data_IF_735475468784
#
_entry.id   IF_735475468784
#
_cell.length_a   1.000
_cell.length_b   1.000
_cell.length_c   1.000
_cell.angle_alpha   90.00
_cell.angle_beta   90.00
_cell.angle_gamma   90.00
#
_symmetry.space_group_name_H-M   'P 1'
#
loop_
_entity.id
_entity.type
_entity.pdbx_description
1 polymer ?
#
# COMPACT_ATOMS: atom_id res chain seq x y z
N UNK A 1 19.65 2.56 63.14
CA UNK A 1 18.50 2.35 62.45
C UNK A 1 19.02 3.03 61.34
N UNK A 2 19.48 2.30 59.56
CA UNK A 2 19.35 2.97 59.29
C UNK A 2 18.22 2.31 57.61
N UNK A 3 17.48 3.22 57.27
CA UNK A 3 16.90 3.17 56.40
C UNK A 3 17.40 2.87 55.17
N UNK A 4 17.78 1.81 54.34
CA UNK A 4 17.89 2.24 52.69
C UNK A 4 16.85 2.58 51.76
N UNK A 5 16.96 3.32 51.09
CA UNK A 5 15.46 3.58 50.52
C UNK A 5 16.48 2.99 48.74
N UNK A 6 15.95 2.20 48.40
CA UNK A 6 16.27 1.65 46.94
C UNK A 6 15.37 2.31 45.77
N UNK A 7 15.90 3.29 44.93
CA UNK A 7 14.83 4.02 44.00
C UNK A 7 14.68 3.18 42.82
N UNK A 8 14.01 2.24 42.44
CA UNK A 8 14.34 1.70 40.91
C UNK A 8 13.94 2.95 39.73
N UNK A 9 14.67 2.81 39.40
CA UNK A 9 14.59 3.80 38.17
C UNK A 9 13.11 3.31 36.45
N UNK A 10 11.80 3.72 37.36
CA UNK A 10 10.50 3.81 36.06
C UNK A 10 11.29 3.59 34.54
N UNK A 11 11.71 2.98 33.73
CA UNK A 11 11.90 3.09 32.54
C UNK A 11 10.40 3.22 31.86
N UNK A 12 9.81 4.25 31.38
CA UNK A 12 8.59 4.63 30.81
C UNK A 12 9.24 3.62 28.96
N UNK A 13 8.30 2.98 28.67
CA UNK A 13 8.28 2.45 27.35
C UNK A 13 7.52 3.49 27.23
N UNK A 14 8.12 4.42 25.79
CA UNK A 14 7.75 4.67 24.86
C UNK A 14 7.17 4.28 23.62
N UNK A 15 5.99 3.45 23.52
CA UNK A 15 5.52 2.94 22.33
C UNK A 15 5.29 4.12 20.85
N UNK A 16 6.21 3.45 19.66
CA UNK A 16 6.34 4.21 18.72
C UNK A 16 4.88 4.41 17.75
N UNK A 17 4.35 5.78 17.87
CA UNK A 17 3.23 6.39 17.34
C UNK A 17 3.01 5.59 15.71
N UNK A 18 2.44 5.05 15.65
CA UNK A 18 1.93 4.26 14.19
C UNK A 18 1.24 5.44 13.58
N UNK A 19 2.11 6.04 12.37
CA UNK A 19 1.68 6.97 11.73
C UNK A 19 -0.19 7.03 11.25
N UNK A 20 -0.55 7.70 11.53
CA UNK A 20 -2.50 7.76 10.82
C UNK A 20 -3.09 8.06 10.02
N UNK A 21 -4.01 7.99 9.16
CA UNK A 21 -4.31 8.66 7.93
C UNK A 21 -4.53 10.63 8.29
N UNK A 22 -4.01 11.11 9.30
CA UNK A 22 -3.85 12.05 9.31
C UNK A 22 -2.41 12.96 9.05
N UNK A 23 -1.53 11.70 9.07
CA UNK A 23 0.06 12.07 8.90
C UNK A 23 0.58 11.86 7.48
N UNK A 24 1.58 12.67 7.12
CA UNK A 24 1.96 12.96 5.60
C UNK A 24 2.50 11.87 4.96
N UNK A 25 2.95 10.88 6.20
CA UNK A 25 4.23 9.68 6.09
C UNK A 25 3.17 8.48 6.19
N UNK A 26 1.90 8.58 5.95
CA UNK A 26 0.90 7.65 6.13
C UNK A 26 0.46 6.84 4.74
N UNK A 27 0.54 5.26 4.77
CA UNK A 27 0.60 4.96 3.63
C UNK A 27 -0.73 3.68 4.08
N UNK A 28 -1.82 3.67 3.56
CA UNK A 28 -3.12 2.92 3.11
C UNK A 28 -2.70 1.46 2.82
N UNK A 29 -1.97 1.13 1.46
CA UNK A 29 -1.97 0.11 1.27
C UNK A 29 -0.16 0.27 0.83
N UNK A 30 0.49 -1.25 1.11
CA UNK A 30 2.09 -1.61 0.17
C UNK A 30 1.22 -2.69 -0.71
N UNK A 31 2.25 -3.12 -1.82
CA UNK A 31 1.83 -4.27 -3.00
C UNK A 31 3.29 -4.02 -3.33
N UNK A 32 3.68 -5.62 -4.06
CA UNK A 32 4.45 -5.84 -4.94
C UNK A 32 3.78 -5.45 -6.34
N UNK A 33 5.02 -4.89 -7.05
CA UNK A 33 4.41 -4.51 -8.65
C UNK A 33 5.61 -5.11 -9.60
N UNK A 34 4.94 -6.22 -10.70
CA UNK A 34 5.39 -6.67 -11.47
C UNK A 34 5.81 -6.33 -13.10
N UNK A 35 7.03 -6.65 -13.31
CA UNK A 35 6.87 -6.17 -14.64
C UNK A 35 6.39 -7.61 -16.09
N UNK A 36 6.06 -8.44 -15.36
CA UNK A 36 6.24 -10.02 -16.01
C UNK A 36 4.92 -10.64 -15.89
N UNK A 37 4.27 -11.57 -16.00
CA UNK A 37 3.12 -12.46 -16.22
C UNK A 37 3.31 -13.25 -14.93
N UNK A 38 2.10 -12.87 -13.48
CA UNK A 38 2.59 -13.37 -12.45
C UNK A 38 2.82 -12.75 -11.62
N UNK A 39 3.09 -13.13 -10.36
CA UNK A 39 4.01 -12.30 -9.34
C UNK A 39 5.88 -13.32 -9.15
N UNK A 40 6.01 -13.61 -9.63
CA UNK A 40 7.25 -14.37 -9.79
C UNK A 40 8.69 -13.33 -8.95
N UNK A 41 9.36 -13.42 -8.53
CA UNK A 41 10.47 -12.75 -7.98
C UNK A 41 11.41 -12.43 -8.89
N UNK A 42 11.37 -13.02 -10.40
CA UNK A 42 12.44 -12.79 -11.39
C UNK A 42 11.77 -10.84 -11.79
N UNK A 43 10.62 -11.04 -11.53
CA UNK A 43 9.75 -10.03 -12.33
C UNK A 43 9.84 -8.75 -11.52
N UNK A 44 10.09 -9.03 -10.12
CA UNK A 44 9.61 -7.76 -9.23
C UNK A 44 10.12 -6.60 -9.63
N UNK A 45 9.73 -5.40 -9.56
CA UNK A 45 9.94 -4.48 -9.99
C UNK A 45 10.39 -3.53 -8.51
N UNK A 46 9.57 -3.77 -7.85
CA UNK A 46 9.79 -3.29 -6.08
C UNK A 46 8.42 -3.15 -5.55
N UNK A 47 8.66 -2.76 -4.36
CA UNK A 47 7.03 -2.49 -3.49
C UNK A 47 7.11 -1.27 -3.71
N UNK A 48 5.51 -1.02 -3.76
CA UNK A 48 5.12 0.75 -4.29
C UNK A 48 4.13 0.70 -2.95
N UNK A 49 4.81 1.44 -1.69
CA UNK A 49 3.38 1.96 -0.98
C UNK A 49 2.47 2.75 -1.47
N UNK A 50 1.16 2.66 -1.19
CA UNK A 50 0.76 3.89 -1.79
C UNK A 50 0.00 4.68 -0.28
N UNK A 51 0.26 6.34 -0.68
CA UNK A 51 -0.35 7.14 0.32
C UNK A 51 -0.97 8.04 0.46
N UNK A 52 -1.44 8.56 1.72
CA UNK A 52 -2.51 9.44 1.96
C UNK A 52 -4.04 8.63 1.90
N UNK A 53 -5.23 9.79 2.17
CA UNK A 53 -6.61 8.80 3.05
C UNK A 53 -7.07 8.23 1.47
N UNK A 54 -6.78 7.83 0.75
CA UNK A 54 -7.72 7.18 -0.56
C UNK A 54 -8.69 7.82 -0.97
N UNK A 55 -9.85 7.60 -1.83
CA UNK A 55 -10.85 7.55 -2.45
C UNK A 55 -10.71 7.74 -3.30
N UNK A 56 -9.36 8.51 -3.98
CA UNK A 56 -8.74 9.11 -5.42
C UNK A 56 -8.01 7.95 -6.40
N UNK A 57 -8.56 8.43 -7.56
CA UNK A 57 -7.88 7.43 -8.76
C UNK A 57 -6.18 8.06 -8.90
N UNK A 58 -5.55 7.25 -8.62
CA UNK A 58 -3.64 7.37 -8.80
C UNK A 58 -2.90 6.59 -10.25
N UNK A 59 -1.83 7.07 -10.36
CA UNK A 59 -1.28 6.44 -10.96
C UNK A 59 -0.06 5.86 -9.97
N UNK A 60 -0.18 4.33 -10.66
CA UNK A 60 1.14 3.54 -10.00
C UNK A 60 2.25 4.22 -10.22
N UNK A 61 2.72 4.24 -11.50
CA UNK A 61 3.83 5.37 -11.76
C UNK A 61 4.21 6.60 -11.57
N UNK A 62 3.89 7.30 -10.62
CA UNK A 62 4.37 8.45 -10.21
C UNK A 62 5.10 9.11 -10.71
N UNK A 63 6.21 8.44 -11.34
CA UNK A 63 7.24 9.52 -11.86
C UNK A 63 7.70 8.90 -13.23
N UNK A 64 6.83 8.60 -13.87
CA UNK A 64 7.37 7.66 -15.21
C UNK A 64 8.48 6.94 -15.78
N UNK A 65 8.81 6.43 -14.70
CA UNK A 65 9.83 5.54 -14.72
C UNK A 65 9.75 4.09 -14.79
N UNK A 66 8.40 3.42 -14.57
CA UNK A 66 8.62 1.76 -14.31
C UNK A 66 7.78 1.29 -15.47
N UNK A 67 8.58 0.23 -15.51
CA UNK A 67 8.40 -0.88 -16.63
C UNK A 67 6.82 -0.87 -16.25
N UNK A 68 5.87 -1.76 -17.50
CA UNK A 68 4.67 -1.78 -17.78
C UNK A 68 4.75 -2.84 -16.13
N UNK A 69 3.29 -2.76 -15.66
CA UNK A 69 2.93 -3.59 -14.36
C UNK A 69 2.09 -4.16 -15.10
N UNK A 70 2.68 -5.77 -14.94
CA UNK A 70 1.68 -6.72 -15.49
C UNK A 70 1.09 -7.63 -14.44
N UNK A 71 1.54 -7.31 -13.33
CA UNK A 71 1.27 -8.15 -12.45
C UNK A 71 1.34 -7.44 -11.18
N UNK A 72 0.41 -7.43 -10.35
CA UNK A 72 0.16 -6.51 -8.71
C UNK A 72 -0.18 -7.62 -7.45
N UNK A 73 0.74 -7.48 -6.51
CA UNK A 73 0.17 -8.61 -5.50
C UNK A 73 0.42 -7.47 -4.26
N UNK A 74 -1.01 -7.32 -3.42
CA UNK A 74 -1.11 -6.50 -1.96
C UNK A 74 -0.29 -7.37 -1.16
N UNK A 75 0.16 -6.73 -0.60
CA UNK A 75 1.13 -7.07 0.15
C UNK A 75 0.92 -7.02 2.09
N UNK A 76 0.03 -5.02 1.97
CA UNK A 76 -0.30 -4.81 3.41
C UNK A 76 -1.68 -4.04 2.89
N UNK A 77 -2.86 -4.00 3.48
CA UNK A 77 -3.65 -3.00 3.61
C UNK A 77 -3.76 -2.20 5.19
N UNK A 78 -3.75 -0.79 5.56
CA UNK A 78 -4.60 -0.79 6.49
C UNK A 78 -5.27 -0.72 7.10
N UNK A 79 -5.76 -1.56 7.88
CA UNK A 79 -7.35 -1.99 8.17
C UNK A 79 -8.85 -1.49 7.70
N UNK A 80 -9.72 -2.28 6.83
CA UNK A 80 -10.45 -2.16 6.26
C UNK A 80 -10.00 -1.05 4.93
N UNK A 81 -8.80 -0.96 4.18
CA UNK A 81 -8.52 0.00 3.22
C UNK A 81 -8.55 -1.49 2.26
N UNK A 82 -9.36 -1.33 0.87
CA UNK A 82 -9.25 -2.10 0.12
C UNK A 82 -8.76 -1.77 -0.95
N UNK A 83 -8.05 -2.27 -2.09
CA UNK A 83 -7.02 -1.48 -3.48
C UNK A 83 -8.12 -2.18 -4.35
N UNK A 84 -8.26 -1.45 -5.87
CA UNK A 84 -8.57 -1.47 -6.91
C UNK A 84 -7.89 -0.94 -8.36
N UNK A 85 -7.50 -1.91 -8.72
CA UNK A 85 -6.69 -1.68 -9.86
C UNK A 85 -7.17 -1.33 -11.38
N UNK A 86 -6.81 -0.75 -12.52
CA UNK A 86 -7.48 -0.17 -13.77
C UNK A 86 -5.87 0.14 -14.60
N UNK A 87 -6.88 -0.41 -16.11
CA UNK A 87 -5.63 -0.12 -16.92
C UNK A 87 -6.33 1.21 -17.89
N UNK A 88 -6.67 2.18 -17.29
CA UNK A 88 -6.60 3.42 -17.94
C UNK A 88 -5.77 4.17 -16.08
N UNK A 89 -5.94 5.72 -16.89
CA UNK A 89 -5.34 6.58 -15.95
C UNK A 89 -6.34 7.41 -15.33
N UNK A 90 -7.27 7.16 -15.45
CA UNK A 90 -8.82 7.77 -14.65
C UNK A 90 -9.83 6.64 -13.86
N UNK A 91 -9.56 5.50 -14.03
CA UNK A 91 -10.17 4.52 -13.03
C UNK A 91 -11.40 4.28 -13.72
N UNK A 92 -11.89 4.53 -14.84
CA UNK A 92 -13.04 4.49 -15.58
C UNK A 92 -13.69 3.20 -16.16
N UNK A 93 -12.20 2.36 -16.73
CA UNK A 93 -12.71 0.86 -17.01
C UNK A 93 -12.95 -0.28 -15.88
N UNK A 94 -13.09 -1.49 -16.63
CA UNK A 94 -12.99 -2.63 -15.66
C UNK A 94 -11.74 -2.23 -14.56
N UNK A 95 -12.76 -2.84 -12.96
CA UNK A 95 -11.99 -2.68 -11.93
C UNK A 95 -11.68 -4.35 -11.77
N UNK A 96 -9.94 -4.02 -11.56
CA UNK A 96 -9.64 -5.12 -10.48
C UNK A 96 -9.48 -5.24 -9.19
N UNK A 97 -10.39 -6.14 -8.47
CA UNK A 97 -9.87 -5.87 -6.73
C UNK A 97 -8.80 -6.61 -6.54
N UNK A 98 -7.62 -6.27 -5.63
CA UNK A 98 -6.38 -6.70 -5.55
C UNK A 98 -7.01 -6.96 -4.11
N UNK A 99 -6.91 -8.09 -3.52
CA UNK A 99 -6.93 -9.15 -2.32
C UNK A 99 -5.33 -9.47 -2.02
N UNK A 100 -5.34 -8.64 -0.65
CA UNK A 100 -3.77 -9.18 -0.22
C UNK A 100 -3.61 -10.92 -0.06
N UNK A 101 -2.32 -10.77 -0.49
CA UNK A 101 -1.27 -11.81 -1.28
C UNK A 101 -2.06 -12.41 -2.32
N UNK A 102 -3.10 -12.15 -3.20
CA UNK A 102 -3.33 -12.79 -4.26
C UNK A 102 -2.33 -12.24 -5.47
N UNK A 103 -1.75 -12.97 -5.87
CA UNK A 103 -1.12 -12.20 -7.14
C UNK A 103 -2.60 -11.95 -8.44
N UNK A 104 -2.77 -10.86 -8.82
CA UNK A 104 -3.39 -10.38 -9.67
C UNK A 104 -2.92 -10.06 -11.21
N UNK A 105 -3.38 -10.68 -11.96
CA UNK A 105 -2.75 -10.23 -13.32
C UNK A 105 -3.29 -9.28 -14.27
N UNK A 106 -2.92 -8.26 -15.14
CA UNK A 106 -3.28 -7.87 -15.97
C UNK A 106 -4.03 -7.75 -17.00
N UNK A 107 -5.46 -7.50 -17.62
CA UNK A 107 -6.14 -8.18 -18.16
C UNK A 107 -5.42 -7.96 -20.11
N UNK A 108 -5.50 -9.02 -20.46
CA UNK A 108 -5.24 -8.84 -22.14
C UNK A 108 -4.18 -8.43 -22.34
N UNK A 109 -3.06 -8.42 -21.98
CA UNK A 109 -2.10 -7.93 -22.40
C UNK A 109 -1.67 -6.06 -21.82
N UNK A 110 -2.66 -5.85 -21.44
CA UNK A 110 -2.90 -4.52 -21.11
C UNK A 110 -2.11 -4.19 -19.48
N UNK A 111 -1.16 -3.54 -19.49
CA UNK A 111 -0.23 -2.96 -18.34
C UNK A 111 -1.94 -2.33 -16.89
N UNK A 112 -1.52 -2.64 -15.88
CA UNK A 112 -2.46 -1.40 -14.86
C UNK A 112 -1.41 -0.38 -14.75
N UNK A 113 -2.23 0.43 -14.30
CA UNK A 113 -2.06 2.17 -14.85
C UNK A 113 -2.06 2.97 -13.39
N UNK A 114 -3.15 2.90 -13.67
CA UNK A 114 -3.96 3.71 -12.15
C UNK A 114 -4.43 2.22 -11.33
N UNK A 115 -4.83 2.87 -9.71
CA UNK A 115 -4.62 2.41 -8.55
C UNK A 115 -6.16 3.27 -8.15
N UNK A 116 -7.57 2.95 -7.07
CA UNK A 116 -7.96 3.15 -6.15
C UNK A 116 -8.06 2.56 -5.00
N UNK A 117 -7.72 2.98 -3.80
CA UNK A 117 -7.85 2.61 -2.33
C UNK A 117 -8.55 3.67 -1.85
N UNK A 118 -9.82 2.11 -1.34
CA UNK A 118 -10.73 2.81 -0.61
C UNK A 118 -10.78 2.38 0.79
N UNK A 119 -10.67 3.40 2.06
CA UNK A 119 -10.52 3.28 3.08
C UNK A 119 -11.51 3.52 3.89
N UNK A 120 -12.38 3.41 5.43
CA UNK A 120 -13.28 4.43 5.97
C UNK A 120 -13.24 5.76 6.27
N UNK A 121 -12.06 6.19 5.75
CA UNK A 121 -11.58 7.43 5.98
C UNK A 121 -11.08 8.11 4.88
N UNK A 122 -11.11 7.54 3.80
CA UNK A 122 -11.39 8.31 2.57
C UNK A 122 -12.12 9.22 2.33
N UNK A 123 -11.20 10.37 1.80
CA UNK A 123 -12.56 11.37 1.13
C UNK A 123 -13.53 11.33 -0.01
N UNK A 124 -14.47 11.67 0.47
CA UNK A 124 -15.98 11.27 -0.46
C UNK A 124 -15.47 11.87 -1.91
#
# INVERSE_FOLDING_TARGET
>A
MLTSSVILPLFGLVLPATAGPSDPDFYNTVANIYSGDGCAESSLVWADPIFGRGGHCQPLDRNNNTPDILSYMVTYNFPECHATLYADDNCLTEAFPAIIGACLQAPHGKPFVAAVVECPFSDP
#
